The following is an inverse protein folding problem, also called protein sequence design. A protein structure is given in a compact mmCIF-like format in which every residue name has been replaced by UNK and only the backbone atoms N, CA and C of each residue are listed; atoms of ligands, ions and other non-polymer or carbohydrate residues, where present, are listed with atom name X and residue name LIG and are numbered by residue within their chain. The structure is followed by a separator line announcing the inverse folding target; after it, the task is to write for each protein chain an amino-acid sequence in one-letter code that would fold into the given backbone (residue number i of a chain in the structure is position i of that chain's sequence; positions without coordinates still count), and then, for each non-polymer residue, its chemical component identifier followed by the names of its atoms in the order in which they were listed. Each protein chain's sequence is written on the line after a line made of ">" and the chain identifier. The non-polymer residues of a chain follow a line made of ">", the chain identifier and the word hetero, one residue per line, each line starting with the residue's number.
data_IF_958245201024
#
_entry.id   IF_958245201024
#
_cell.length_a   1.000
_cell.length_b   1.000
_cell.length_c   1.000
_cell.angle_alpha   90.00
_cell.angle_beta   90.00
_cell.angle_gamma   90.00
#
_symmetry.space_group_name_H-M   'P 1'
#
loop_
_entity.id
_entity.type
_entity.pdbx_description
1 polymer ?
#
# COMPACT_ATOMS: atom_id res chain seq x y z
N UNK A 1 -7.75 -11.79 20.22
CA UNK A 1 -7.98 -12.81 18.68
C UNK A 1 -7.39 -11.59 17.60
N UNK A 2 -5.82 -11.87 17.25
CA UNK A 2 -5.48 -10.65 16.67
C UNK A 2 -5.96 -11.30 15.01
N UNK A 3 -6.91 -10.27 14.49
CA UNK A 3 -6.67 -10.47 12.83
C UNK A 3 -5.72 -10.09 12.26
N UNK A 4 -5.31 -10.73 11.66
CA UNK A 4 -3.52 -10.72 10.92
C UNK A 4 -4.01 -10.95 9.37
N UNK A 5 -4.84 -10.17 8.49
CA UNK A 5 -4.86 -10.84 7.07
C UNK A 5 -3.79 -9.60 6.38
N UNK A 6 -3.19 -10.92 5.24
CA UNK A 6 -2.13 -10.23 4.50
C UNK A 6 -2.26 -10.70 3.89
N UNK A 7 -2.38 -9.47 2.42
CA UNK A 7 -2.19 -9.26 0.99
C UNK A 7 -1.73 -7.50 0.82
N UNK A 8 -0.73 -8.10 -0.25
CA UNK A 8 0.01 -6.60 -0.69
C UNK A 8 -0.50 -6.68 -1.72
N UNK A 9 -0.80 -5.25 -2.68
CA UNK A 9 -1.21 -4.97 -3.95
C UNK A 9 -1.81 -3.60 -4.02
N UNK A 10 -1.02 -2.89 -3.90
CA UNK A 10 -1.33 -1.11 -3.72
C UNK A 10 -1.53 -0.82 -5.17
N UNK A 11 -3.17 -0.39 -5.52
CA UNK A 11 -3.48 -0.13 -6.90
C UNK A 11 -4.06 0.76 -6.87
N UNK A 12 -3.24 2.15 -7.45
CA UNK A 12 -3.42 2.98 -8.85
C UNK A 12 -4.55 2.21 -9.59
N UNK A 13 -5.98 2.84 -9.91
CA UNK A 13 -6.58 2.02 -10.95
C UNK A 13 -6.63 3.39 -11.94
N UNK A 14 -6.63 2.65 -13.27
CA UNK A 14 -6.20 3.56 -14.43
C UNK A 14 -5.07 4.67 -14.43
N UNK A 15 -3.89 3.98 -14.30
CA UNK A 15 -2.50 4.37 -14.40
C UNK A 15 -1.73 4.12 -15.60
N UNK A 16 -2.64 3.13 -16.53
CA UNK A 16 -1.91 2.80 -17.47
C UNK A 16 -1.51 3.64 -18.35
N UNK A 17 -0.43 3.60 -18.38
CA UNK A 17 0.70 4.59 -19.51
C UNK A 17 0.30 4.77 -21.04
N UNK A 18 0.22 5.81 -21.73
CA UNK A 18 0.21 5.82 -23.02
C UNK A 18 0.84 6.52 -24.02
N UNK A 19 0.77 6.27 -25.25
CA UNK A 19 2.19 6.95 -25.72
C UNK A 19 2.62 8.10 -26.38
N UNK A 20 1.92 8.91 -25.21
CA UNK A 20 2.62 10.64 -25.01
C UNK A 20 3.58 10.45 -23.54
N UNK A 21 3.04 9.06 -22.86
CA UNK A 21 3.37 9.37 -21.74
C UNK A 21 5.37 8.87 -22.02
N UNK A 22 5.35 8.28 -23.31
CA UNK A 22 6.63 8.16 -23.88
C UNK A 22 7.87 7.11 -22.51
N UNK A 23 7.25 5.90 -22.10
CA UNK A 23 7.74 4.59 -21.18
C UNK A 23 7.42 5.63 -19.88
N UNK A 24 6.79 6.76 -19.36
CA UNK A 24 7.42 7.20 -18.32
C UNK A 24 5.40 6.23 -17.68
N UNK A 25 6.06 5.19 -16.72
CA UNK A 25 5.03 4.42 -16.00
C UNK A 25 4.96 4.71 -14.39
N UNK A 26 3.70 3.83 -13.87
CA UNK A 26 3.75 3.91 -12.52
C UNK A 26 5.19 3.61 -11.90
N UNK A 27 5.91 2.33 -12.08
CA UNK A 27 7.07 2.07 -11.64
C UNK A 27 8.06 2.97 -11.82
N UNK A 28 8.32 3.82 -12.91
CA UNK A 28 9.41 4.80 -13.16
C UNK A 28 8.80 6.29 -12.15
N UNK A 29 8.15 6.40 -11.92
CA UNK A 29 7.53 7.29 -10.78
C UNK A 29 7.46 7.14 -9.49
N UNK A 30 7.19 5.72 -9.38
CA UNK A 30 8.03 5.58 -8.21
C UNK A 30 9.09 5.68 -7.41
N UNK A 31 10.33 4.85 -8.25
CA UNK A 31 11.43 4.71 -8.38
C UNK A 31 12.05 6.42 -8.35
N UNK A 32 11.41 7.35 -9.09
CA UNK A 32 11.63 8.64 -8.92
C UNK A 32 11.52 9.47 -7.77
N UNK A 33 9.81 8.76 -7.05
CA UNK A 33 10.25 9.29 -5.91
C UNK A 33 10.86 8.84 -4.22
N UNK A 34 11.52 7.49 -4.81
CA UNK A 34 12.49 7.24 -3.97
C UNK A 34 13.93 7.41 -3.76
N UNK A 35 14.06 8.48 -5.30
CA UNK A 35 15.30 8.89 -5.38
C UNK A 35 16.02 10.50 -4.53
N UNK A 36 13.98 10.87 -4.17
CA UNK A 36 14.01 12.49 -3.70
C UNK A 36 13.28 12.48 -1.78
N UNK A 37 13.16 11.44 -1.42
CA UNK A 37 12.61 11.26 0.11
C UNK A 37 13.22 9.97 0.60
N UNK A 38 13.81 10.48 2.42
CA UNK A 38 14.54 9.67 2.72
C UNK A 38 13.41 8.99 3.32
N UNK A 39 12.07 8.77 3.09
CA UNK A 39 11.07 7.73 3.62
C UNK A 39 11.16 6.73 2.79
N UNK A 40 10.98 5.50 3.32
CA UNK A 40 10.75 4.59 2.44
C UNK A 40 9.55 4.17 1.80
N UNK A 41 9.22 3.90 0.42
CA UNK A 41 8.18 4.14 -0.32
C UNK A 41 7.70 2.23 -0.77
N UNK A 42 7.21 1.54 -0.11
CA UNK A 42 6.59 0.44 0.03
C UNK A 42 5.26 0.64 -1.32
N UNK A 43 5.19 0.06 -2.34
CA UNK A 43 4.12 -0.33 -2.96
C UNK A 43 3.45 -1.59 -2.83
N UNK A 44 2.24 -1.82 -3.52
CA UNK A 44 1.76 -3.35 -2.88
C UNK A 44 0.99 -3.41 -1.57
N UNK A 45 0.31 -2.35 -1.49
CA UNK A 45 -1.19 -2.33 -0.80
C UNK A 45 -2.51 -2.79 -1.09
N UNK A 46 -3.32 -3.82 -1.40
CA UNK A 46 -4.55 -3.58 -1.96
C UNK A 46 -5.75 -2.64 -0.94
N UNK A 47 -5.39 -1.51 -1.71
CA UNK A 47 -6.29 -0.51 -1.23
C UNK A 47 -6.47 0.53 -2.24
N UNK A 48 -7.92 1.29 -2.39
CA UNK A 48 -8.07 2.12 -3.40
C UNK A 48 -9.48 1.76 -3.96
N UNK A 49 -9.62 2.19 -5.24
CA UNK A 49 -10.71 2.20 -6.01
C UNK A 49 -11.30 0.79 -6.93
N UNK A 50 -10.20 -0.54 -6.46
CA UNK A 50 -10.80 -1.83 -7.11
C UNK A 50 -11.43 -2.48 -5.83
N UNK A 51 -12.27 -3.65 -6.78
CA UNK A 51 -12.72 -4.79 -5.77
C UNK A 51 -11.92 -5.41 -4.87
N UNK A 52 -10.54 -5.63 -5.27
CA UNK A 52 -9.86 -6.04 -3.93
C UNK A 52 -9.35 -4.63 -2.94
N UNK A 53 -9.95 -3.93 -2.07
CA UNK A 53 -9.96 -3.27 -0.98
C UNK A 53 -9.37 -4.12 0.34
N UNK A 54 -8.55 -3.76 1.41
CA UNK A 54 -9.07 -3.66 2.47
C UNK A 54 -9.31 -2.48 3.11
N UNK A 55 -9.54 -2.56 4.55
CA UNK A 55 -10.04 -1.33 5.52
C UNK A 55 -8.97 -0.88 6.17
N UNK A 56 -8.45 0.11 6.07
CA UNK A 56 -7.52 0.96 6.66
C UNK A 56 -8.43 1.39 8.28
N UNK A 57 -8.29 1.81 9.07
CA UNK A 57 -8.87 2.60 10.32
C UNK A 57 -7.77 3.62 10.18
N UNK A 58 -8.12 4.71 10.19
CA UNK A 58 -7.62 6.28 9.89
C UNK A 58 -7.83 6.59 11.21
N UNK A 59 -6.45 7.02 11.98
CA UNK A 59 -5.89 7.28 13.32
C UNK A 59 -5.51 6.12 14.36
N UNK A 60 -5.40 5.11 13.74
CA UNK A 60 -4.80 3.80 14.20
C UNK A 60 -3.44 3.62 14.37
N UNK A 61 -2.85 2.58 15.59
CA UNK A 61 -1.59 2.80 15.27
C UNK A 61 -1.07 1.83 14.36
N UNK A 62 0.02 1.83 13.92
CA UNK A 62 0.49 0.90 12.48
C UNK A 62 1.89 0.71 12.93
N UNK A 63 2.00 -0.73 13.00
CA UNK A 63 3.36 -0.97 12.76
C UNK A 63 3.56 -2.31 10.97
N UNK A 64 4.90 -1.38 10.09
CA UNK A 64 4.79 -1.90 8.81
C UNK A 64 6.66 -2.69 8.92
N UNK A 65 6.40 -4.11 8.67
CA UNK A 65 7.83 -4.55 8.14
C UNK A 65 7.92 -5.16 6.93
N UNK A 66 9.03 -4.69 6.30
CA UNK A 66 9.15 -5.48 5.00
C UNK A 66 10.65 -6.40 5.05
N UNK A 67 10.53 -7.42 4.88
CA UNK A 67 11.49 -8.65 4.78
C UNK A 67 11.57 -9.58 3.98
N UNK A 68 12.39 -10.33 3.77
CA UNK A 68 12.60 -11.26 2.32
C UNK A 68 11.58 -10.77 1.47
N UNK A 69 11.22 -10.39 0.55
CA UNK A 69 10.71 -10.15 -0.53
C UNK A 69 8.87 -9.72 -0.14
N UNK A 70 8.74 -9.67 1.82
CA UNK A 70 7.47 -9.94 2.11
C UNK A 70 7.26 -8.59 3.13
N UNK A 71 6.34 -8.05 2.66
CA UNK A 71 5.51 -7.12 3.45
C UNK A 71 4.72 -6.75 4.39
N UNK A 72 4.48 -6.75 5.83
CA UNK A 72 3.44 -6.75 6.91
C UNK A 72 2.80 -5.89 7.55
N UNK A 73 1.79 -5.25 7.22
CA UNK A 73 0.98 -3.47 7.73
C UNK A 73 0.43 -4.64 9.08
N UNK A 74 1.01 -4.00 10.14
CA UNK A 74 -0.03 -4.73 11.43
C UNK A 74 -0.68 -3.36 12.30
N UNK A 75 -2.21 -3.38 12.30
CA UNK A 75 -2.49 -1.83 12.75
C UNK A 75 -3.37 -2.51 14.09
N UNK A 76 -3.16 -1.58 15.13
CA UNK A 76 -4.16 -1.61 16.44
C UNK A 76 -4.44 -0.20 17.24
N UNK A 77 -5.28 -0.61 18.40
CA UNK A 77 -5.70 0.65 18.95
C UNK A 77 -6.74 1.39 18.17
N UNK A 78 -7.74 0.97 17.01
CA UNK A 78 -8.97 0.94 16.43
C UNK A 78 -10.18 0.66 17.54
N UNK A 79 -11.11 1.30 17.41
CA UNK A 79 -12.60 0.56 18.14
C UNK A 79 -12.78 -0.81 17.50
N UNK A 80 -13.53 -1.61 17.94
CA UNK A 80 -13.98 -3.04 17.29
C UNK A 80 -15.38 -3.03 17.96
N UNK A 81 -16.00 -3.79 17.20
CA UNK A 81 -17.37 -4.67 17.83
C UNK A 81 -16.98 -5.41 18.84
N UNK A 82 -17.97 -5.16 19.80
CA UNK A 82 -17.50 -5.97 21.14
C UNK A 82 -18.56 -7.47 20.99
N UNK A 83 -18.93 -8.36 20.94
CA UNK A 83 -20.13 -9.46 20.66
C UNK A 83 -20.55 -9.31 21.99
#
# INVERSE_FOLDING_TARGET
>A
MTASRRSCSAVLAGATANDYDAGYDLATMIDYLRSRVSVPIISGLDFGHEQKTVTLPLGAQASLVHAAGKTCLTLSGHPVMKA
#
